data_IF_308750858886
#
_entry.id   IF_308750858886
#
_cell.length_a   1.000
_cell.length_b   1.000
_cell.length_c   1.000
_cell.angle_alpha   90.00
_cell.angle_beta   90.00
_cell.angle_gamma   90.00
#
_symmetry.space_group_name_H-M   'P 1'
#
loop_
_entity.id
_entity.type
_entity.pdbx_description
1 polymer ?
#
# COMPACT_ATOMS: atom_id res chain seq x y z
N UNK A 1 -36.62 -40.08 -44.33
CA UNK A 1 -37.27 -39.53 -45.40
C UNK A 1 -37.29 -38.52 -46.11
N UNK A 2 -36.97 -38.40 -47.08
CA UNK A 2 -37.31 -36.83 -47.88
C UNK A 2 -36.62 -36.08 -48.02
N UNK A 3 -35.42 -35.63 -48.25
CA UNK A 3 -35.49 -35.63 -49.80
C UNK A 3 -35.49 -33.72 -50.33
N UNK A 4 -34.02 -33.00 -50.53
CA UNK A 4 -33.74 -32.22 -51.53
C UNK A 4 -34.48 -30.90 -51.99
N UNK A 5 -33.35 -30.07 -51.98
CA UNK A 5 -33.19 -29.42 -53.42
C UNK A 5 -31.96 -28.39 -53.71
N UNK A 6 -31.04 -28.56 -54.35
CA UNK A 6 -29.80 -27.66 -54.78
C UNK A 6 -31.08 -26.61 -55.66
N UNK A 7 -30.92 -25.41 -55.76
CA UNK A 7 -30.66 -24.44 -56.53
C UNK A 7 -29.77 -24.11 -57.03
N UNK A 8 -28.44 -24.05 -58.17
CA UNK A 8 -27.57 -22.91 -58.17
C UNK A 8 -27.66 -22.23 -59.49
N UNK A 9 -27.32 -20.80 -59.46
CA UNK A 9 -27.70 -19.88 -60.56
C UNK A 9 -26.12 -19.08 -61.02
N UNK A 10 -26.05 -19.33 -61.74
CA UNK A 10 -24.45 -18.49 -62.32
C UNK A 10 -24.84 -17.27 -63.36
N UNK A 11 -24.74 -16.60 -62.71
CA UNK A 11 -24.61 -15.21 -63.40
C UNK A 11 -22.79 -14.49 -63.69
N UNK A 12 -22.70 -14.84 -65.11
CA UNK A 12 -21.48 -14.02 -65.87
C UNK A 12 -21.66 -13.08 -66.22
N UNK A 13 -20.96 -11.77 -65.68
CA UNK A 13 -20.64 -10.18 -65.99
C UNK A 13 -19.23 -9.96 -66.12
N UNK A 14 -19.10 -9.78 -67.15
CA UNK A 14 -17.92 -8.74 -67.97
C UNK A 14 -17.07 -7.69 -67.38
N UNK A 15 -15.85 -7.88 -67.63
CA UNK A 15 -14.23 -6.99 -67.61
C UNK A 15 -14.81 -5.84 -68.19
N UNK A 16 -14.63 -4.98 -67.54
CA UNK A 16 -14.68 -3.23 -68.09
C UNK A 16 -13.09 -2.87 -67.35
N UNK A 17 -12.47 -2.84 -68.28
CA UNK A 17 -11.26 -2.31 -67.96
C UNK A 17 -11.19 -1.02 -68.13
N UNK A 18 -10.90 -0.40 -66.52
CA UNK A 18 -11.02 1.06 -66.01
C UNK A 18 -9.30 1.08 -65.98
N UNK A 19 -8.74 2.21 -67.18
CA UNK A 19 -7.28 2.32 -66.91
C UNK A 19 -7.16 3.57 -65.76
N UNK A 20 -6.40 3.53 -64.97
CA UNK A 20 -6.36 4.23 -63.94
C UNK A 20 -5.15 4.98 -63.91
N UNK A 21 -4.87 6.08 -64.17
CA UNK A 21 -3.11 6.85 -63.78
C UNK A 21 -2.64 7.24 -62.50
N UNK A 22 -1.63 6.58 -62.54
CA UNK A 22 -1.46 6.71 -60.96
C UNK A 22 -1.28 8.46 -60.48
N UNK A 23 -1.94 8.73 -59.37
CA UNK A 23 -1.89 10.42 -59.35
C UNK A 23 -1.00 9.86 -58.10
N UNK A 24 0.05 10.62 -57.95
CA UNK A 24 0.93 11.05 -57.43
C UNK A 24 0.62 11.57 -55.74
N UNK A 25 0.41 10.65 -55.33
CA UNK A 25 0.34 10.79 -53.46
C UNK A 25 0.95 11.89 -52.56
N UNK A 26 0.72 12.84 -52.47
CA UNK A 26 1.66 13.63 -51.48
C UNK A 26 1.75 13.05 -49.83
N UNK A 27 2.91 12.47 -49.73
CA UNK A 27 3.28 12.40 -48.10
C UNK A 27 2.61 13.18 -47.26
N UNK A 28 1.96 13.19 -46.26
CA UNK A 28 1.72 13.93 -45.35
C UNK A 28 2.50 14.08 -45.06
N UNK A 29 3.25 15.62 -44.00
CA UNK A 29 4.35 15.98 -43.70
C UNK A 29 4.74 14.86 -42.49
N UNK A 30 5.41 14.28 -41.99
CA UNK A 30 5.81 13.14 -40.46
C UNK A 30 6.04 14.26 -39.69
N UNK A 31 4.41 14.47 -39.04
CA UNK A 31 4.45 15.39 -37.67
C UNK A 31 5.35 13.89 -36.19
N UNK A 32 6.49 14.37 -36.63
CA UNK A 32 7.59 13.43 -36.12
C UNK A 32 8.34 14.85 -34.93
N UNK A 33 6.96 15.34 -34.56
CA UNK A 33 7.05 16.65 -33.52
C UNK A 33 7.84 15.81 -31.90
N UNK A 34 9.38 16.08 -32.34
CA UNK A 34 10.20 15.63 -31.23
C UNK A 34 9.41 16.02 -29.62
N UNK A 35 9.56 14.97 -29.10
CA UNK A 35 9.74 15.23 -27.75
C UNK A 35 11.03 14.28 -26.76
N UNK A 36 11.71 15.80 -27.65
CA UNK A 36 12.93 16.27 -27.04
C UNK A 36 12.40 17.05 -26.20
N UNK A 37 12.48 16.53 -24.88
CA UNK A 37 13.59 17.45 -23.72
C UNK A 37 12.59 18.06 -22.35
N UNK A 38 11.92 16.85 -22.00
CA UNK A 38 11.08 16.65 -20.86
C UNK A 38 12.22 15.69 -19.70
N UNK A 39 12.75 16.73 -19.45
CA UNK A 39 13.73 16.04 -18.24
C UNK A 39 13.34 15.15 -17.01
N UNK A 40 13.72 13.86 -16.95
CA UNK A 40 12.62 13.31 -15.46
C UNK A 40 12.24 13.85 -14.65
N UNK A 41 11.22 14.75 -14.17
CA UNK A 41 11.11 15.52 -12.86
C UNK A 41 11.38 14.43 -12.35
N UNK A 42 12.78 14.46 -11.55
CA UNK A 42 13.05 14.12 -10.57
C UNK A 42 12.09 13.62 -9.14
N UNK A 43 11.88 12.50 -8.91
CA UNK A 43 10.45 12.28 -8.28
C UNK A 43 10.96 12.94 -6.43
N UNK A 44 9.53 13.75 -6.18
CA UNK A 44 10.23 14.66 -5.25
C UNK A 44 10.17 13.98 -3.91
N UNK A 45 11.74 13.77 -3.52
CA UNK A 45 11.42 13.16 -1.95
C UNK A 45 10.68 13.05 -1.32
N UNK A 46 10.26 11.94 -0.38
CA UNK A 46 9.16 12.04 0.44
C UNK A 46 9.93 12.62 1.91
N UNK A 47 8.96 13.77 2.11
CA UNK A 47 9.21 14.79 3.19
C UNK A 47 7.98 13.91 4.61
N UNK A 48 8.47 13.41 5.28
CA UNK A 48 7.86 13.50 6.67
C UNK A 48 7.67 14.56 7.37
N UNK A 49 6.27 14.52 7.75
CA UNK A 49 5.39 15.62 8.39
C UNK A 49 5.01 14.95 9.57
N UNK A 50 5.84 15.73 10.81
CA UNK A 50 5.22 15.61 12.47
C UNK A 50 4.07 15.82 12.56
N UNK A 51 3.46 14.93 13.57
CA UNK A 51 2.18 15.16 13.88
C UNK A 51 1.65 16.00 15.09
N UNK A 52 0.71 16.61 15.43
CA UNK A 52 0.56 17.82 15.83
C UNK A 52 -0.86 17.21 16.54
N UNK A 53 -0.94 17.97 17.92
CA UNK A 53 -2.28 18.07 18.93
C UNK A 53 -3.55 18.11 17.92
N UNK A 54 -3.60 18.71 16.78
CA UNK A 54 -4.77 18.68 15.72
C UNK A 54 -4.83 17.21 15.63
N UNK A 55 -3.58 16.65 14.86
CA UNK A 55 -3.78 15.06 14.66
C UNK A 55 -4.24 14.32 15.61
N UNK A 56 -3.89 14.67 16.80
CA UNK A 56 -4.45 13.67 17.88
C UNK A 56 -6.28 13.46 18.10
N UNK A 57 -6.60 15.22 17.87
CA UNK A 57 -7.54 15.43 17.45
C UNK A 57 -8.66 14.84 16.48
N UNK A 58 -8.17 14.87 15.43
CA UNK A 58 -8.58 14.52 14.56
C UNK A 58 -8.87 12.92 14.12
N UNK A 59 -7.59 11.89 14.66
CA UNK A 59 -7.63 10.66 15.00
C UNK A 59 -9.11 9.94 16.33
N UNK A 60 -8.88 10.73 17.05
CA UNK A 60 -10.31 10.59 17.97
C UNK A 60 -11.41 10.85 17.20
N UNK A 61 -11.77 11.53 15.92
CA UNK A 61 -12.80 11.42 15.70
C UNK A 61 -13.35 9.98 14.77
N UNK A 62 -12.39 9.15 14.40
CA UNK A 62 -11.82 8.15 13.32
C UNK A 62 -12.05 8.48 11.80
N UNK A 63 -12.35 7.57 11.21
CA UNK A 63 -12.31 7.87 10.11
C UNK A 63 -10.57 7.80 9.01
N UNK A 64 -9.52 7.22 9.61
CA UNK A 64 -8.53 7.37 9.39
C UNK A 64 -7.94 5.80 9.23
N UNK A 65 -6.94 5.68 8.30
CA UNK A 65 -6.27 4.49 8.11
C UNK A 65 -4.77 4.66 8.95
N UNK A 66 -4.51 3.63 9.95
CA UNK A 66 -3.42 4.17 10.85
C UNK A 66 -2.17 3.17 10.18
N UNK A 67 -1.03 3.46 9.72
CA UNK A 67 0.01 2.66 9.19
C UNK A 67 0.97 2.38 10.66
N UNK A 68 1.25 1.50 11.19
CA UNK A 68 2.09 0.67 12.49
C UNK A 68 3.26 -0.10 11.78
N UNK A 69 4.79 0.36 11.94
CA UNK A 69 5.39 -0.61 11.46
C UNK A 69 5.65 -1.41 12.69
N UNK A 70 6.45 -2.50 12.72
CA UNK A 70 6.35 -3.73 13.74
C UNK A 70 7.31 -2.94 14.37
N UNK A 71 7.50 -3.87 15.70
CA UNK A 71 8.75 -3.03 16.81
C UNK A 71 10.53 -3.65 15.94
N UNK A 72 11.15 -2.94 17.28
CA UNK A 72 12.34 -3.38 16.98
C UNK A 72 12.89 -4.96 17.01
N UNK A 73 13.51 -5.09 15.75
CA UNK A 73 14.28 -6.38 14.96
C UNK A 73 15.38 -6.62 15.48
N UNK A 74 15.98 -7.96 15.84
CA UNK A 74 17.36 -8.48 15.42
C UNK A 74 18.16 -8.16 14.52
N UNK A 75 18.60 -8.15 13.77
CA UNK A 75 18.95 -7.57 12.66
C UNK A 75 20.26 -8.29 11.91
N UNK A 76 20.65 -9.27 13.05
CA UNK A 76 22.06 -10.01 12.78
C UNK A 76 21.53 -11.59 12.48
N UNK A 77 20.16 -12.01 12.55
CA UNK A 77 19.49 -12.90 12.42
C UNK A 77 17.98 -12.01 10.81
N UNK A 78 18.21 -13.02 9.82
CA UNK A 78 17.91 -12.53 8.73
C UNK A 78 16.53 -13.30 8.29
N UNK A 79 15.62 -12.48 7.78
CA UNK A 79 14.93 -13.57 7.18
C UNK A 79 15.31 -14.73 6.26
N UNK A 80 14.63 -16.29 6.13
CA UNK A 80 15.34 -16.94 5.46
C UNK A 80 15.11 -17.10 4.14
N UNK A 81 15.99 -16.85 3.52
CA UNK A 81 15.35 -16.54 1.89
C UNK A 81 15.92 -18.00 0.68
N UNK A 82 15.27 -18.07 -0.05
CA UNK A 82 13.98 -17.85 -0.83
C UNK A 82 12.93 -17.87 0.13
N UNK A 83 12.25 -18.99 0.80
CA UNK A 83 11.19 -18.65 1.64
C UNK A 83 11.36 -18.90 3.08
N UNK A 84 10.66 -18.06 3.58
CA UNK A 84 10.14 -17.60 5.32
C UNK A 84 8.94 -19.01 5.45
N UNK A 85 8.55 -19.88 6.09
CA UNK A 85 7.82 -20.19 7.20
C UNK A 85 6.96 -19.37 7.81
N UNK A 86 5.49 -19.05 7.52
CA UNK A 86 4.98 -18.20 8.36
C UNK A 86 4.32 -18.57 9.70
N UNK A 87 4.35 -20.17 9.63
CA UNK A 87 4.20 -21.19 10.55
C UNK A 87 5.67 -20.98 12.02
N UNK A 88 6.51 -21.05 11.16
CA UNK A 88 7.65 -21.19 12.47
C UNK A 88 8.68 -20.22 12.43
N UNK A 89 8.41 -19.69 13.21
CA UNK A 89 9.22 -17.78 13.56
C UNK A 89 10.63 -18.02 13.56
N UNK A 90 11.31 -19.02 13.52
CA UNK A 90 12.78 -19.47 13.80
C UNK A 90 13.25 -19.33 12.33
N UNK A 91 12.36 -19.44 11.55
CA UNK A 91 12.80 -18.98 9.87
C UNK A 91 13.07 -17.39 9.85
N UNK A 92 12.27 -16.34 10.24
CA UNK A 92 11.78 -14.94 9.93
C UNK A 92 13.05 -14.14 11.54
N UNK A 93 13.34 -13.19 10.89
CA UNK A 93 14.03 -12.32 11.50
C UNK A 93 13.35 -11.60 12.94
N UNK A 94 13.35 -12.46 13.87
CA UNK A 94 12.29 -12.23 15.63
C UNK A 94 12.78 -11.02 16.14
N UNK A 95 11.58 -10.58 16.77
CA UNK A 95 11.08 -9.47 17.14
C UNK A 95 11.92 -9.10 18.52
N UNK A 96 12.92 -8.34 18.73
CA UNK A 96 13.53 -8.45 20.32
C UNK A 96 12.55 -7.94 21.74
N UNK A 97 13.32 -8.38 22.69
CA UNK A 97 12.57 -7.92 23.81
C UNK A 97 12.62 -6.30 24.27
N UNK A 98 13.25 -5.58 23.66
CA UNK A 98 13.10 -4.13 23.03
C UNK A 98 12.12 -3.85 22.36
N UNK A 99 12.26 -4.28 21.21
CA UNK A 99 11.06 -4.16 20.69
C UNK A 99 9.36 -4.62 20.91
N UNK A 100 9.31 -5.47 21.56
CA UNK A 100 8.20 -6.35 22.26
C UNK A 100 7.60 -4.66 23.59
N UNK A 101 8.93 -4.38 24.26
CA UNK A 101 8.47 -3.57 25.05
C UNK A 101 7.87 -2.10 24.11
N UNK A 102 8.88 -1.68 23.29
CA UNK A 102 8.35 -0.89 22.25
C UNK A 102 7.00 -0.44 21.77
N UNK A 103 6.77 -1.99 21.72
CA UNK A 103 5.07 -1.69 21.11
C UNK A 103 4.17 -2.10 22.11
N UNK A 104 4.44 -2.08 23.02
CA UNK A 104 3.48 -2.01 24.33
C UNK A 104 3.74 -0.54 24.78
N UNK A 105 4.51 0.32 24.73
CA UNK A 105 4.55 1.82 25.17
C UNK A 105 3.95 2.60 23.37
N UNK A 106 3.89 2.06 22.36
CA UNK A 106 2.99 2.40 21.30
C UNK A 106 1.54 2.36 21.48
N UNK A 107 1.32 0.96 21.91
CA UNK A 107 -0.26 0.63 22.24
C UNK A 107 -0.78 1.26 23.43
N UNK A 108 -0.05 2.11 24.16
CA UNK A 108 -0.50 2.54 25.80
C UNK A 108 -0.66 3.94 25.01
N UNK A 109 0.28 4.93 24.28
CA UNK A 109 0.22 5.87 24.10
C UNK A 109 -1.26 5.87 23.16
N UNK A 110 -1.46 5.23 22.37
CA UNK A 110 -2.79 5.29 21.69
C UNK A 110 -4.07 5.03 22.38
N UNK A 111 -4.05 4.00 23.13
CA UNK A 111 -5.14 4.33 24.66
C UNK A 111 -5.25 5.56 25.18
N UNK A 112 -3.91 6.37 25.77
CA UNK A 112 -3.83 7.24 26.41
C UNK A 112 -4.33 8.47 25.86
N UNK A 113 -3.90 8.66 24.43
CA UNK A 113 -4.69 9.22 23.48
C UNK A 113 -6.14 9.55 22.96
N UNK A 114 -6.74 7.83 23.59
CA UNK A 114 -8.56 8.15 23.07
C UNK A 114 -8.41 7.86 21.44
N UNK A 115 -7.44 7.16 20.75
CA UNK A 115 -7.65 6.71 19.29
C UNK A 115 -8.57 6.02 19.26
N UNK A 116 -9.21 5.69 18.61
CA UNK A 116 -10.62 4.36 18.52
C UNK A 116 -10.05 3.57 17.45
N UNK A 117 -9.91 2.01 17.63
CA UNK A 117 -9.07 1.13 16.85
C UNK A 117 -10.33 0.13 16.40
N UNK A 118 -11.39 0.35 15.54
CA UNK A 118 -12.13 -0.42 15.17
C UNK A 118 -11.48 -2.08 14.47
N UNK A 119 -10.75 -1.89 13.23
CA UNK A 119 -10.11 -3.08 13.02
C UNK A 119 -9.13 -3.02 12.48
N UNK A 120 -8.41 -4.03 13.00
CA UNK A 120 -6.64 -4.42 13.05
C UNK A 120 -6.42 -5.81 12.28
N UNK A 121 -6.08 -4.84 10.78
CA UNK A 121 -4.99 -5.83 10.25
C UNK A 121 -3.56 -6.18 10.21
N UNK A 122 -3.31 -7.57 9.95
CA UNK A 122 -1.75 -7.27 10.37
C UNK A 122 -1.12 -8.39 9.21
N UNK A 123 -0.21 -8.12 9.11
CA UNK A 123 1.07 -8.73 8.27
C UNK A 123 1.07 -10.48 9.29
N UNK A 124 1.53 -11.19 8.41
CA UNK A 124 1.35 -12.69 8.50
C UNK A 124 2.82 -12.96 9.33
N UNK A 125 3.62 -12.18 9.32
CA UNK A 125 4.83 -12.30 9.79
C UNK A 125 4.93 -12.51 11.13
N UNK A 126 5.77 -13.44 11.68
CA UNK A 126 6.00 -13.37 13.64
C UNK A 126 6.17 -12.19 13.71
N UNK A 127 7.15 -11.02 13.47
CA UNK A 127 7.41 -9.52 14.71
C UNK A 127 6.12 -9.12 13.99
N UNK A 128 5.19 -9.50 13.08
CA UNK A 128 4.00 -8.11 13.23
C UNK A 128 3.35 -8.49 13.80
N UNK A 129 2.86 -10.01 13.97
CA UNK A 129 1.82 -10.80 15.34
C UNK A 129 2.35 -10.53 16.59
N UNK A 130 3.27 -10.50 16.79
CA UNK A 130 3.75 -10.30 18.38
C UNK A 130 3.73 -8.68 18.39
N UNK A 131 4.27 -7.90 17.53
CA UNK A 131 4.04 -6.46 17.38
C UNK A 131 2.77 -5.92 17.90
N UNK A 132 1.92 -6.76 17.42
CA UNK A 132 0.34 -6.32 17.36
C UNK A 132 -0.51 -7.24 18.82
N UNK A 133 -0.09 -8.17 19.53
CA UNK A 133 0.13 -9.29 20.51
C UNK A 133 0.10 -8.19 21.59
N UNK A 134 1.34 -7.46 21.43
CA UNK A 134 2.18 -6.64 22.55
C UNK A 134 1.32 -5.18 22.60
N UNK A 135 1.49 -4.62 21.67
CA UNK A 135 0.32 -3.52 21.87
C UNK A 135 -1.54 -3.44 21.85
N UNK A 136 -1.75 -4.58 21.14
CA UNK A 136 -3.53 -4.07 21.21
C UNK A 136 -3.86 -5.52 21.59
N UNK A 137 -3.09 -6.46 22.96
CA UNK A 137 -3.71 -7.74 23.74
C UNK A 137 -4.86 -7.75 23.59
N UNK A 138 -6.01 -6.71 23.60
CA UNK A 138 -7.54 -7.02 23.92
C UNK A 138 -8.18 -7.00 22.15
N UNK A 139 -7.74 -6.43 21.10
CA UNK A 139 -8.24 -6.78 19.97
C UNK A 139 -7.72 -7.73 19.36
N UNK A 140 -8.34 -8.22 18.42
CA UNK A 140 -8.55 -9.25 17.47
C UNK A 140 -8.08 -9.22 16.24
N UNK A 141 -6.93 -9.62 15.95
CA UNK A 141 -6.02 -9.37 14.83
C UNK A 141 -6.72 -10.14 13.65
N UNK A 142 -7.21 -9.15 12.23
CA UNK A 142 -7.18 -10.16 11.39
C UNK A 142 -6.01 -9.93 10.71
N UNK A 143 -5.88 -11.16 10.19
CA UNK A 143 -4.22 -11.60 9.39
C UNK A 143 -4.37 -11.42 8.03
N UNK A 144 -3.93 -10.49 7.34
CA UNK A 144 -3.99 -10.44 6.00
C UNK A 144 -2.25 -10.76 5.05
N UNK A 145 -2.66 -11.96 4.81
CA UNK A 145 -1.75 -12.44 3.69
C UNK A 145 -0.81 -11.37 2.60
N UNK A 146 -1.38 -10.63 2.44
CA UNK A 146 -1.20 -9.91 1.50
C UNK A 146 -1.18 -8.51 1.93
N UNK A 147 -0.27 -8.37 3.23
CA UNK A 147 0.58 -7.44 4.00
C UNK A 147 1.85 -8.03 4.29
N UNK A 148 2.58 -8.93 3.42
CA UNK A 148 3.79 -9.62 3.59
C UNK A 148 4.83 -8.49 3.37
N UNK A 149 6.11 -8.57 3.84
CA UNK A 149 7.56 -7.83 3.74
C UNK A 149 7.87 -8.56 2.36
N UNK A 150 7.97 -7.04 1.77
CA UNK A 150 7.98 -6.89 -0.11
C UNK A 150 10.02 -6.88 -0.36
N UNK A 151 10.77 -6.86 0.99
CA UNK A 151 12.01 -6.38 0.62
C UNK A 151 12.98 -7.53 -0.33
N UNK A 152 12.72 -8.50 -0.44
CA UNK A 152 13.36 -9.49 -0.71
C UNK A 152 12.04 -10.03 -2.13
N UNK A 153 11.45 -9.64 -2.68
CA UNK A 153 10.38 -10.34 -3.33
C UNK A 153 10.48 -9.15 -5.23
N UNK A 154 10.75 -10.33 -6.05
CA UNK A 154 10.44 -9.96 -7.31
C UNK A 154 9.26 -8.78 -7.61
N UNK A 155 9.42 -7.58 -8.41
CA UNK A 155 8.13 -7.09 -8.90
C UNK A 155 6.96 -7.68 -8.86
N UNK A 156 6.95 -8.50 -9.55
CA UNK A 156 5.79 -9.80 -9.98
C UNK A 156 5.11 -9.60 -8.04
N UNK A 157 5.54 -10.26 -7.63
CA UNK A 157 5.44 -10.76 -5.97
C UNK A 157 4.97 -9.67 -5.42
N UNK A 158 5.66 -8.76 -5.23
CA UNK A 158 5.19 -7.32 -4.75
C UNK A 158 3.97 -6.79 -4.90
N UNK A 159 3.63 -6.80 -6.21
CA UNK A 159 2.39 -6.25 -6.81
C UNK A 159 1.26 -6.34 -6.33
N UNK A 160 0.55 -7.63 -6.08
CA UNK A 160 -0.42 -7.80 -5.45
C UNK A 160 -0.34 -7.10 -4.15
N UNK A 161 1.04 -7.35 -3.35
CA UNK A 161 0.92 -6.79 -1.93
C UNK A 161 0.77 -5.53 -1.51
N UNK A 162 1.51 -4.96 -2.55
CA UNK A 162 1.70 -3.26 -2.88
C UNK A 162 0.24 -2.57 -3.12
N UNK A 163 -0.66 -3.69 -3.89
CA UNK A 163 -1.91 -3.03 -4.44
C UNK A 163 -3.31 -3.17 -3.08
N UNK A 164 -3.02 -4.30 -2.45
CA UNK A 164 -3.31 -4.56 -1.36
C UNK A 164 -3.62 -3.29 0.07
N UNK A 165 -1.89 -3.32 0.10
CA UNK A 165 -1.77 -1.47 1.03
C UNK A 165 -2.34 -0.74 0.44
N UNK A 166 -2.23 -0.20 -1.10
CA UNK A 166 -3.15 0.65 -1.44
C UNK A 166 -4.30 0.71 -1.41
N UNK A 167 -4.84 -0.23 -1.60
CA UNK A 167 -6.53 -0.60 -1.36
C UNK A 167 -7.10 -0.07 0.50
N UNK A 168 -6.33 -0.84 1.39
CA UNK A 168 -6.08 -0.49 2.38
C UNK A 168 -6.29 1.10 2.91
N UNK A 169 -5.64 1.74 2.49
CA UNK A 169 -5.17 3.05 2.56
C UNK A 169 -6.02 4.27 1.96
N UNK A 170 -6.63 3.60 0.90
CA UNK A 170 -7.74 4.16 0.17
C UNK A 170 -8.64 4.28 0.11
N UNK A 171 -9.30 3.13 1.22
CA UNK A 171 -10.88 2.02 1.14
C UNK A 171 -11.54 3.36 2.63
N UNK A 172 -12.24 3.99 2.41
CA UNK A 172 -13.06 4.65 3.63
C UNK A 172 -13.38 4.10 4.86
N UNK A 173 -12.94 4.30 5.78
CA UNK A 173 -13.57 3.48 7.18
C UNK A 173 -14.61 4.03 7.98
N UNK A 174 -15.54 3.29 8.42
CA UNK A 174 -16.62 4.09 9.17
C UNK A 174 -16.32 4.83 10.34
N UNK A 175 -17.26 6.04 10.14
CA UNK A 175 -16.89 6.62 11.37
C UNK A 175 -16.70 6.64 13.02
N UNK A 176 -16.12 6.97 13.63
CA UNK A 176 -16.01 7.10 15.14
C UNK A 176 -14.91 5.98 15.21
N UNK A 177 -14.91 4.91 14.57
CA UNK A 177 -13.36 4.85 14.37
C UNK A 177 -11.92 4.37 13.23
N UNK A 178 -10.90 3.56 13.41
CA UNK A 178 -9.90 4.06 12.74
C UNK A 178 -9.39 3.01 12.20
N UNK A 179 -8.64 2.27 10.77
CA UNK A 179 -8.55 1.07 10.65
C UNK A 179 -6.67 1.05 11.37
N UNK A 180 -6.46 0.52 11.95
CA UNK A 180 -4.76 0.10 11.80
C UNK A 180 -4.04 -1.07 11.22
N UNK A 181 -3.45 -0.84 10.02
CA UNK A 181 -2.48 -1.90 9.31
C UNK A 181 -1.15 -1.72 10.03
N UNK A 182 -0.91 -2.92 10.56
CA UNK A 182 0.38 -3.06 11.18
C UNK A 182 1.38 -3.86 10.24
N UNK A 183 2.46 -4.03 9.58
CA UNK A 183 3.17 -4.59 8.66
C UNK A 183 4.50 -3.64 8.47
N UNK A 184 5.06 -3.27 7.55
CA UNK A 184 6.36 -3.41 7.21
C UNK A 184 6.69 -1.76 6.37
N UNK A 185 7.78 -1.58 6.57
CA UNK A 185 8.09 -0.04 6.38
C UNK A 185 9.02 -0.42 4.48
N UNK A 186 9.42 -1.50 4.00
CA UNK A 186 9.33 -1.73 2.29
C UNK A 186 7.81 -1.51 1.82
N UNK A 187 6.88 -2.29 2.63
CA UNK A 187 5.67 -2.05 1.88
C UNK A 187 5.34 -0.48 1.74
N UNK A 188 5.38 0.40 2.27
CA UNK A 188 5.47 1.84 2.45
C UNK A 188 6.40 2.69 1.58
N UNK A 189 7.57 1.98 1.76
CA UNK A 189 8.86 2.89 0.64
C UNK A 189 8.26 2.45 -0.50
N UNK A 190 7.82 1.10 -1.22
CA UNK A 190 7.41 1.07 -2.39
C UNK A 190 6.26 1.71 -3.23
N UNK A 191 5.15 1.92 -2.30
CA UNK A 191 4.12 3.04 -2.14
C UNK A 191 3.84 3.72 -2.61
N UNK A 192 4.86 5.08 -1.10
CA UNK A 192 5.08 6.34 -1.48
C UNK A 192 6.57 6.78 -0.97
N UNK A 193 7.60 6.10 -1.67
CA UNK A 193 9.13 6.52 -1.11
C UNK A 193 9.33 6.59 0.21
N UNK A 194 8.06 5.82 1.05
CA UNK A 194 8.62 6.32 2.94
C UNK A 194 8.98 5.32 3.48
N UNK A 195 10.27 5.54 4.47
CA UNK A 195 10.41 4.16 5.42
C UNK A 195 10.45 4.40 6.41
N UNK A 196 9.51 4.40 6.95
CA UNK A 196 9.20 4.50 8.17
C UNK A 196 10.10 3.78 9.80
N UNK A 197 10.34 4.47 10.74
CA UNK A 197 11.59 3.92 11.79
C UNK A 197 10.05 2.98 12.25
N UNK A 198 11.14 1.73 13.04
CA UNK A 198 10.10 0.83 14.12
C UNK A 198 9.43 1.62 15.03
N UNK A 199 8.04 0.77 15.00
CA UNK A 199 7.23 1.52 15.98
C UNK A 199 6.46 3.04 15.59
N UNK A 200 6.68 3.62 14.33
CA UNK A 200 6.01 4.51 13.47
C UNK A 200 4.67 4.28 13.52
N UNK A 201 3.47 5.26 14.03
CA UNK A 201 2.68 5.35 13.37
C UNK A 201 2.77 5.99 12.10
N UNK A 202 1.95 5.89 11.49
CA UNK A 202 2.04 6.62 10.18
C UNK A 202 0.31 6.69 9.46
N UNK A 203 -0.09 8.20 9.67
CA UNK A 203 -1.44 8.39 9.21
C UNK A 203 -2.02 8.86 8.00
N UNK A 204 -2.94 8.19 7.30
CA UNK A 204 -3.38 8.75 5.95
C UNK A 204 -5.45 8.59 6.12
N UNK A 205 -5.47 9.92 5.18
CA UNK A 205 -6.61 10.18 5.04
C UNK A 205 -7.39 9.45 3.69
N UNK A 206 -8.36 7.98 3.79
CA UNK A 206 -8.87 7.83 2.97
C UNK A 206 -9.60 8.82 1.94
N UNK A 207 -8.98 8.46 0.65
CA UNK A 207 -10.22 9.57 -0.60
C UNK A 207 -11.14 8.46 -1.08
N UNK A 208 -11.06 7.21 -1.01
CA UNK A 208 -11.60 6.14 -2.27
C UNK A 208 -11.15 5.46 -3.07
N UNK A 209 -11.45 4.65 -3.92
CA UNK A 209 -10.70 3.87 -4.57
C UNK A 209 -10.47 4.92 -6.08
N UNK A 210 -10.85 5.50 -6.36
CA UNK A 210 -10.58 7.02 -7.40
C UNK A 210 -9.70 7.63 -7.06
N UNK A 211 -9.75 8.52 -5.53
CA UNK A 211 -9.04 9.41 -5.23
C UNK A 211 -7.70 9.17 -4.54
N UNK A 212 -7.48 7.24 -4.02
CA UNK A 212 -6.50 6.79 -3.04
C UNK A 212 -6.37 7.44 -1.56
N UNK A 213 -5.87 7.94 -1.45
CA UNK A 213 -4.88 8.57 -0.14
C UNK A 213 -4.66 9.84 -0.20
N UNK A 214 -4.32 10.17 1.10
CA UNK A 214 -3.51 11.61 1.91
C UNK A 214 -2.97 10.84 2.68
N UNK A 215 -2.00 11.15 2.71
CA UNK A 215 -0.49 11.27 3.87
C UNK A 215 -0.55 12.41 4.57
N UNK A 216 -0.92 12.21 6.10
CA UNK A 216 -1.41 13.60 6.62
C UNK A 216 -0.11 13.90 7.53
N UNK A 217 0.48 12.38 8.64
CA UNK A 217 1.83 12.72 9.50
C UNK A 217 1.89 11.45 10.45
N UNK A 218 3.45 11.39 10.81
CA UNK A 218 3.89 10.25 10.95
C UNK A 218 3.94 11.01 13.04
N UNK A 219 4.32 9.88 13.65
CA UNK A 219 4.12 9.92 14.99
C UNK A 219 5.14 8.57 15.36
N UNK A 220 6.06 9.10 15.21
CA UNK A 220 7.55 8.29 15.59
C UNK A 220 7.61 7.80 17.32
N UNK A 221 7.64 6.97 17.80
CA UNK A 221 7.53 6.36 19.42
C UNK A 221 8.18 7.82 20.29
N UNK A 222 9.35 8.70 20.20
CA UNK A 222 10.11 9.60 20.51
C UNK A 222 9.15 10.83 20.80
N UNK A 223 7.56 10.74 19.92
CA UNK A 223 6.90 12.10 19.62
C UNK A 223 6.12 12.27 20.53
N UNK A 224 5.29 10.56 21.23
CA UNK A 224 4.59 10.86 21.72
C UNK A 224 4.11 11.46 23.70
N UNK A 225 5.42 11.73 23.79
CA UNK A 225 5.91 12.42 25.13
C UNK A 225 5.37 13.65 25.27
N UNK A 226 6.01 14.23 23.64
CA UNK A 226 5.57 16.25 23.54
C UNK A 226 4.06 16.29 22.90
N UNK A 227 3.42 15.37 22.53
CA UNK A 227 2.30 15.04 21.26
C UNK A 227 1.27 15.71 23.41
N UNK A 228 1.34 14.68 24.13
CA UNK A 228 0.75 14.71 25.97
C UNK A 228 0.70 15.87 26.15
N UNK A 229 2.26 16.34 26.23
CA UNK A 229 2.87 17.52 26.88
C UNK A 229 1.67 18.88 26.14
N UNK A 230 1.14 19.19 25.02
CA UNK A 230 0.69 19.78 24.43
C UNK A 230 -0.89 19.39 24.49
N UNK A 231 -1.43 18.50 25.00
CA UNK A 231 -2.95 18.00 25.32
C UNK A 231 -3.57 18.78 26.20
N UNK A 232 -2.32 18.73 27.41
CA UNK A 232 -2.60 19.27 28.31
C UNK A 232 -2.83 20.69 28.78
N UNK A 233 -2.45 21.45 28.01
CA UNK A 233 -2.41 22.69 28.05
C UNK A 233 -3.66 23.31 26.97
#
# INVERSE_FOLDING_TARGET
>A
MKTTCAFALIECFAVMAFSATPALADDPPSAAVALQGLAPVAAAKFAEVAATIDTLRLLRTGGYTLYLRHGNTDNTIPDRVPAVDLNDCSTQRPLTEAGRQLMVKVGDAIRKAHIPIGELKVSPMCRARESAAAAFPKLSPEIDHNLMYVANFTDGEKAPIIANTRRLLSTPVTGGSNRLVLAHAPNLMELIGYFPKEGTLVVFSPRGAKLGFDYIASIPPALWGDLFHQDHK
#
